data_IF_425627018627
#
_entry.id   IF_425627018627
#
_cell.length_a   1.000
_cell.length_b   1.000
_cell.length_c   1.000
_cell.angle_alpha   90.00
_cell.angle_beta   90.00
_cell.angle_gamma   90.00
#
_symmetry.space_group_name_H-M   'P 1'
#
loop_
_entity.id
_entity.type
_entity.pdbx_description
1 polymer ?
#
# COMPACT_ATOMS: atom_id res chain seq x y z
N UNK A 1 -27.17 -9.93 -22.06
CA UNK A 1 -26.89 -8.96 -21.73
C UNK A 1 -27.37 -8.62 -20.28
N UNK A 2 -26.03 -8.48 -19.15
CA UNK A 2 -26.24 -8.32 -17.46
C UNK A 2 -26.57 -6.90 -17.32
N UNK A 3 -27.71 -6.93 -16.70
CA UNK A 3 -28.20 -5.18 -16.28
C UNK A 3 -27.03 -4.92 -15.55
N UNK A 4 -26.65 -3.44 -14.80
CA UNK A 4 -25.93 -3.21 -13.70
C UNK A 4 -26.45 -3.44 -12.63
N UNK A 5 -27.62 -3.72 -12.08
CA UNK A 5 -28.05 -4.40 -10.77
C UNK A 5 -27.85 -6.38 -11.03
N UNK A 6 -28.16 -6.64 -12.20
CA UNK A 6 -27.88 -8.11 -12.28
C UNK A 6 -26.22 -8.20 -12.22
N UNK A 7 -25.07 -7.40 -12.33
CA UNK A 7 -23.84 -7.55 -12.01
C UNK A 7 -23.74 -7.36 -10.93
N UNK A 8 -23.93 -6.34 -9.96
CA UNK A 8 -23.65 -5.87 -8.72
C UNK A 8 -24.56 -7.38 -8.25
N UNK A 9 -25.57 -8.17 -8.05
CA UNK A 9 -26.01 -9.11 -7.28
C UNK A 9 -25.37 -10.23 -7.45
N UNK A 10 -24.89 -10.51 -8.79
CA UNK A 10 -24.12 -11.78 -9.10
C UNK A 10 -22.68 -11.69 -8.67
N UNK A 11 -21.69 -10.39 -8.97
CA UNK A 11 -20.25 -10.35 -8.45
C UNK A 11 -20.26 -9.58 -7.17
N UNK A 12 -20.81 -8.72 -6.65
CA UNK A 12 -20.72 -8.36 -5.53
C UNK A 12 -21.56 -8.26 -4.37
N UNK A 13 -22.60 -8.49 -4.35
CA UNK A 13 -23.71 -8.83 -3.33
C UNK A 13 -23.16 -10.10 -2.70
N UNK A 14 -22.97 -10.27 -1.76
CA UNK A 14 -22.42 -11.98 -0.76
C UNK A 14 -23.70 -12.37 0.20
N UNK A 15 -24.02 -12.82 0.75
CA UNK A 15 -25.05 -13.35 1.77
C UNK A 15 -24.05 -13.07 3.46
N UNK A 16 -25.11 -11.79 3.79
CA UNK A 16 -24.78 -11.69 5.15
C UNK A 16 -24.42 -12.65 5.99
N UNK A 17 -23.48 -13.16 7.04
CA UNK A 17 -23.58 -14.58 7.68
C UNK A 17 -24.38 -14.02 9.45
N UNK A 18 -25.07 -12.88 9.49
CA UNK A 18 -25.73 -12.62 10.59
C UNK A 18 -26.93 -13.16 10.53
N UNK A 19 -27.30 -14.18 11.82
CA UNK A 19 -28.88 -14.52 12.21
C UNK A 19 -29.94 -13.81 12.24
N UNK A 20 -29.40 -12.60 12.27
CA UNK A 20 -30.60 -11.64 12.11
C UNK A 20 -32.01 -10.87 11.64
N UNK A 21 -31.11 -11.54 9.70
CA UNK A 21 -31.51 -11.22 8.46
C UNK A 21 -32.16 -12.21 7.69
N UNK A 22 -33.01 -13.54 8.15
CA UNK A 22 -34.09 -13.77 7.93
C UNK A 22 -35.25 -13.98 7.83
N UNK A 23 -35.23 -13.38 6.52
CA UNK A 23 -36.89 -12.94 6.15
C UNK A 23 -36.99 -13.26 4.75
N UNK A 24 -37.30 -14.70 4.14
CA UNK A 24 -37.81 -14.93 3.26
C UNK A 24 -36.70 -14.90 1.28
N UNK A 25 -35.95 -15.74 1.30
CA UNK A 25 -35.90 -16.31 0.00
C UNK A 25 -35.53 -18.06 -0.15
N UNK A 26 -36.22 -18.84 -0.10
CA UNK A 26 -35.95 -20.15 -0.17
C UNK A 26 -35.03 -20.41 -2.23
N UNK A 27 -34.20 -20.76 -2.23
CA UNK A 27 -33.51 -21.58 -2.98
C UNK A 27 -31.87 -20.48 -3.51
N UNK A 28 -31.27 -21.49 -2.69
CA UNK A 28 -29.74 -21.09 -3.15
C UNK A 28 -28.95 -22.16 -3.09
N UNK A 29 -27.82 -22.39 -4.32
CA UNK A 29 -26.82 -23.50 -3.81
C UNK A 29 -25.76 -23.51 -2.68
N UNK A 30 -25.58 -24.23 -2.54
CA UNK A 30 -24.54 -24.62 -0.94
C UNK A 30 -23.09 -23.44 -1.18
N UNK A 31 -23.39 -22.86 -0.22
CA UNK A 31 -22.60 -21.89 -0.25
C UNK A 31 -21.14 -22.61 0.96
N UNK A 32 -19.74 -22.75 1.23
CA UNK A 32 -18.96 -22.85 1.65
C UNK A 32 -18.87 -22.56 3.28
N UNK A 33 -18.73 -22.94 4.16
CA UNK A 33 -18.60 -23.35 5.20
C UNK A 33 -18.30 -21.87 5.75
N UNK A 34 -19.01 -21.21 6.94
CA UNK A 34 -19.17 -19.51 7.86
C UNK A 34 -17.83 -19.64 8.27
N UNK A 35 -16.92 -18.51 8.09
CA UNK A 35 -16.20 -18.55 9.19
C UNK A 35 -16.64 -18.18 10.85
N UNK A 36 -15.95 -17.64 12.07
CA UNK A 36 -16.87 -17.48 13.27
C UNK A 36 -17.66 -16.33 13.35
N UNK A 37 -18.16 -16.13 13.78
CA UNK A 37 -19.06 -14.61 14.19
C UNK A 37 -18.03 -13.82 14.79
N UNK A 38 -17.56 -12.92 13.65
CA UNK A 38 -16.87 -11.37 13.69
C UNK A 38 -18.31 -10.59 13.35
N UNK A 39 -18.85 -9.61 14.54
CA UNK A 39 -19.91 -8.89 14.58
C UNK A 39 -19.78 -7.84 13.24
N UNK A 40 -20.57 -7.75 12.71
CA UNK A 40 -20.29 -7.29 11.40
C UNK A 40 -20.53 -5.43 11.93
N UNK A 41 -19.33 -5.05 11.18
CA UNK A 41 -19.80 -3.45 11.81
C UNK A 41 -20.62 -2.39 10.79
N UNK A 42 -21.15 -3.10 9.86
CA UNK A 42 -22.35 -2.87 8.40
C UNK A 42 -23.39 -2.74 8.99
N UNK A 43 -24.16 -1.93 9.56
CA UNK A 43 -25.50 -2.29 10.00
C UNK A 43 -26.52 -1.98 8.33
N UNK A 44 -26.30 -2.10 7.41
CA UNK A 44 -26.94 -1.58 6.25
C UNK A 44 -25.65 -1.52 4.71
N UNK A 45 -26.04 -2.75 4.19
CA UNK A 45 -25.03 -2.62 2.93
C UNK A 45 -25.41 -2.70 1.47
N UNK A 46 -24.74 -3.33 0.81
CA UNK A 46 -25.07 -3.33 -0.32
C UNK A 46 -26.69 -3.67 -0.76
N UNK A 47 -28.01 -2.90 -1.34
CA UNK A 47 -29.37 -2.98 -1.88
C UNK A 47 -30.27 -1.84 -1.49
N UNK A 48 -29.75 -1.24 -0.54
CA UNK A 48 -30.03 0.55 -0.84
C UNK A 48 -29.11 1.64 -1.31
N UNK A 49 -29.97 2.74 -1.19
CA UNK A 49 -29.15 4.27 -1.57
C UNK A 49 -27.39 4.26 -0.99
N UNK A 50 -27.50 3.94 0.32
CA UNK A 50 -26.14 4.32 1.05
C UNK A 50 -26.01 2.85 1.95
N UNK A 51 -24.72 2.72 2.25
CA UNK A 51 -24.28 2.00 3.75
C UNK A 51 -24.85 2.77 4.67
N UNK A 52 -24.73 1.76 5.78
CA UNK A 52 -24.66 2.17 7.39
C UNK A 52 -23.45 1.35 8.38
N UNK A 53 -22.65 1.98 8.46
CA UNK A 53 -21.34 1.53 8.91
C UNK A 53 -21.60 2.54 10.50
N UNK A 54 -21.54 1.01 11.38
CA UNK A 54 -21.06 1.17 12.84
C UNK A 54 -19.77 1.22 13.42
N UNK A 55 -19.02 2.41 14.17
CA UNK A 55 -18.12 2.04 14.14
C UNK A 55 -17.73 1.77 15.83
N UNK A 56 -17.02 1.11 16.42
CA UNK A 56 -17.04 0.17 17.53
C UNK A 56 -16.74 1.17 18.48
N UNK A 57 -17.45 1.59 19.63
CA UNK A 57 -17.57 2.34 20.62
C UNK A 57 -16.30 2.63 20.97
N UNK A 58 -16.03 4.09 21.04
CA UNK A 58 -14.66 4.78 21.70
C UNK A 58 -13.46 4.59 20.17
N UNK A 59 -13.66 4.33 19.05
CA UNK A 59 -12.89 4.27 17.80
C UNK A 59 -12.80 5.55 16.99
N UNK A 60 -12.19 5.66 16.25
CA UNK A 60 -12.23 6.69 15.44
C UNK A 60 -12.07 5.84 13.71
N UNK A 61 -12.96 6.50 12.98
CA UNK A 61 -12.27 5.80 11.40
C UNK A 61 -11.43 6.57 10.82
N UNK A 62 -10.32 5.43 10.08
CA UNK A 62 -9.57 5.93 9.11
C UNK A 62 -10.07 5.85 7.80
N UNK A 63 -10.24 6.82 6.88
CA UNK A 63 -10.61 6.51 5.52
C UNK A 63 -9.40 7.24 4.57
N UNK A 64 -9.56 6.54 3.53
CA UNK A 64 -8.42 6.16 2.38
C UNK A 64 -9.54 6.22 1.04
N UNK A 65 -8.56 6.89 -0.31
CA UNK A 65 -9.36 6.87 -1.25
C UNK A 65 -8.16 6.37 -2.55
N UNK A 66 -7.75 5.21 -3.24
CA UNK A 66 -6.99 4.91 -4.21
C UNK A 66 -8.23 4.59 -5.57
N UNK A 67 -7.55 5.53 -6.64
CA UNK A 67 -8.37 5.12 -7.98
C UNK A 67 -7.02 4.29 -8.53
N UNK A 68 -7.38 3.08 -9.49
CA UNK A 68 -6.73 2.59 -10.27
C UNK A 68 -7.17 2.77 -11.79
N UNK A 69 -6.37 3.11 -12.80
CA UNK A 69 -6.78 3.25 -14.12
C UNK A 69 -5.80 2.61 -14.91
N UNK A 70 -6.46 2.16 -15.92
CA UNK A 70 -5.34 0.86 -16.91
C UNK A 70 -4.74 2.14 -17.94
N UNK A 71 -3.99 1.63 -18.37
CA UNK A 71 -2.68 2.12 -19.17
C UNK A 71 -1.75 2.75 -18.43
N UNK A 72 -2.03 3.27 -16.73
CA UNK A 72 -1.28 4.11 -16.06
C UNK A 72 -1.05 3.08 -14.81
N UNK A 73 -1.67 2.55 -14.11
CA UNK A 73 -1.58 1.78 -13.04
C UNK A 73 -1.39 0.02 -12.97
N UNK A 74 -1.76 -0.22 -14.22
CA UNK A 74 -1.78 -1.43 -14.77
C UNK A 74 -1.68 -1.86 -15.83
N UNK A 75 -1.08 -2.68 -16.81
CA UNK A 75 -1.30 -2.82 -18.51
C UNK A 75 -3.27 -3.70 -18.67
N UNK A 76 -3.07 -3.13 -20.14
CA UNK A 76 -4.35 -3.67 -20.12
C UNK A 76 -4.66 -4.97 -20.17
N UNK A 77 -3.45 -5.77 -20.15
CA UNK A 77 -3.69 -7.72 -20.28
C UNK A 77 -3.20 -7.92 -19.04
N UNK A 78 -3.58 -7.54 -18.06
CA UNK A 78 -2.83 -7.84 -16.18
C UNK A 78 -4.26 -8.85 -16.33
N UNK A 79 -4.27 -9.90 -15.80
CA UNK A 79 -4.96 -10.93 -15.17
C UNK A 79 -6.10 -10.83 -14.10
N UNK A 80 -7.36 -10.66 -14.18
CA UNK A 80 -8.51 -9.53 -13.78
C UNK A 80 -8.38 -10.37 -12.47
N UNK A 81 -7.52 -11.32 -11.98
CA UNK A 81 -7.61 -12.18 -10.43
C UNK A 81 -6.61 -11.21 -9.88
N UNK A 82 -5.57 -10.94 -10.45
CA UNK A 82 -4.56 -10.52 -9.86
C UNK A 82 -4.50 -8.84 -9.88
N UNK A 83 -5.66 -8.43 -10.57
CA UNK A 83 -6.37 -7.09 -10.47
C UNK A 83 -6.92 -6.70 -9.55
N UNK A 84 -8.13 -7.47 -9.27
CA UNK A 84 -9.35 -7.30 -7.86
C UNK A 84 -8.13 -7.24 -6.74
N UNK A 85 -6.94 -7.79 -6.82
CA UNK A 85 -6.34 -8.07 -5.22
C UNK A 85 -5.91 -6.98 -5.12
N UNK A 86 -4.74 -6.31 -6.39
CA UNK A 86 -4.29 -4.85 -6.24
C UNK A 86 -4.94 -3.85 -6.48
N UNK A 87 -6.01 -3.99 -6.54
CA UNK A 87 -7.01 -2.81 -5.89
C UNK A 87 -7.48 -2.08 -4.79
N UNK A 88 -7.48 -3.86 -4.17
CA UNK A 88 -8.02 -3.47 -2.42
C UNK A 88 -6.55 -3.27 -2.17
N UNK A 89 -5.63 -4.38 -2.26
CA UNK A 89 -4.21 -3.95 -1.53
C UNK A 89 -3.52 -2.74 -1.15
N UNK A 90 -3.71 -1.90 -2.69
CA UNK A 90 -3.15 -0.33 -2.39
C UNK A 90 -3.79 0.46 -1.48
N UNK A 91 -4.88 0.29 -1.55
CA UNK A 91 -5.67 1.48 -0.38
C UNK A 91 -5.61 0.73 0.72
N UNK A 92 -5.77 -0.65 1.33
CA UNK A 92 -5.74 -1.64 2.70
C UNK A 92 -4.27 -0.98 2.80
N UNK A 93 -3.08 -1.06 2.38
CA UNK A 93 -1.41 -0.26 2.64
C UNK A 93 -1.75 0.98 3.35
N UNK A 94 -2.99 1.93 2.70
CA UNK A 94 -2.81 3.17 3.55
C UNK A 94 -3.44 2.61 4.98
N UNK A 95 -4.67 1.90 5.33
CA UNK A 95 -4.42 1.70 5.98
C UNK A 95 -3.58 0.72 7.06
N UNK A 96 -2.44 0.42 6.97
CA UNK A 96 -1.25 -0.18 7.57
C UNK A 96 -0.77 0.39 7.52
N UNK A 97 -0.04 1.44 6.75
CA UNK A 97 0.92 2.93 6.81
C UNK A 97 0.08 3.63 8.36
N UNK A 98 -1.15 3.39 8.41
CA UNK A 98 -1.50 4.22 9.60
C UNK A 98 -2.02 3.40 11.26
N UNK A 99 -1.72 2.25 10.84
CA UNK A 99 -2.24 1.60 12.15
C UNK A 99 -3.60 1.12 12.56
N UNK A 100 -4.39 1.24 11.26
CA UNK A 100 -5.85 1.04 11.38
C UNK A 100 -6.67 -0.56 11.25
N UNK A 101 -7.25 -1.09 11.68
CA UNK A 101 -7.68 -1.75 11.66
C UNK A 101 -8.73 -2.26 10.35
N UNK A 102 -8.67 -3.10 9.00
CA UNK A 102 -9.60 -3.31 8.26
C UNK A 102 -10.77 -3.62 8.95
N UNK A 103 -12.07 -2.72 8.27
CA UNK A 103 -13.32 -2.59 8.29
C UNK A 103 -14.66 -2.64 6.99
N UNK A 104 -14.46 -2.32 6.41
CA UNK A 104 -14.98 -2.28 5.49
C UNK A 104 -14.46 -1.03 3.95
N UNK A 105 -15.43 -1.76 2.71
CA UNK A 105 -14.68 -0.79 1.61
C UNK A 105 -15.83 -0.75 0.51
N UNK A 106 -15.91 0.66 -0.08
CA UNK A 106 -16.88 1.15 -1.17
C UNK A 106 -16.16 0.68 -2.68
N UNK A 107 -16.67 -0.03 -3.32
CA UNK A 107 -15.68 0.47 -4.91
C UNK A 107 -16.66 0.97 -6.18
N UNK A 108 -16.08 1.72 -6.68
CA UNK A 108 -16.90 2.37 -7.77
C UNK A 108 -16.00 2.11 -8.99
N UNK A 109 -16.52 1.15 -10.14
CA UNK A 109 -16.21 0.46 -11.29
C UNK A 109 -16.44 1.05 -12.66
N UNK A 110 -15.80 1.86 -12.93
CA UNK A 110 -16.22 1.95 -14.73
C UNK A 110 -15.16 0.68 -15.30
N UNK A 111 -16.63 0.34 -16.76
CA UNK A 111 -16.19 -0.75 -17.47
C UNK A 111 -16.11 -0.75 -19.05
N UNK A 112 -15.36 -0.35 -19.58
CA UNK A 112 -15.77 -0.79 -21.10
C UNK A 112 -16.91 -1.48 -21.35
N UNK A 113 -16.89 -2.73 -20.98
CA UNK A 113 -17.95 -3.77 -20.97
C UNK A 113 -18.13 -4.74 -20.34
N UNK A 114 -19.47 -5.36 -19.91
CA UNK A 114 -19.36 -6.05 -18.68
C UNK A 114 -19.34 -7.48 -19.21
N UNK A 115 -17.47 -7.81 -18.77
CA UNK A 115 -17.60 -9.15 -19.71
C UNK A 115 -17.46 -10.17 -18.54
N UNK A 116 -18.88 -11.13 -18.26
CA UNK A 116 -18.64 -12.02 -17.50
C UNK A 116 -17.55 -12.98 -16.62
N UNK A 117 -16.91 -13.56 -17.83
CA UNK A 117 -15.32 -14.18 -17.26
C UNK A 117 -14.56 -13.12 -16.19
N UNK A 118 -14.13 -11.99 -17.11
CA UNK A 118 -13.34 -10.79 -16.30
C UNK A 118 -13.94 -10.57 -15.16
N UNK A 119 -15.25 -10.14 -14.81
CA UNK A 119 -15.90 -10.24 -13.63
C UNK A 119 -15.86 -11.02 -12.71
N UNK A 120 -15.89 -12.02 -13.26
CA UNK A 120 -15.88 -13.09 -11.89
C UNK A 120 -14.45 -13.18 -11.79
N UNK A 121 -13.25 -13.13 -12.17
CA UNK A 121 -12.10 -13.30 -11.87
C UNK A 121 -11.31 -11.96 -11.25
N UNK A 122 -12.28 -10.82 -11.57
CA UNK A 122 -11.75 -9.39 -11.21
C UNK A 122 -12.33 -9.28 -8.86
N UNK A 123 -13.49 -10.01 -9.24
CA UNK A 123 -14.23 -10.57 -8.02
C UNK A 123 -13.80 -11.58 -7.16
N UNK A 124 -13.38 -12.40 -7.59
CA UNK A 124 -12.61 -13.52 -6.91
C UNK A 124 -11.35 -13.12 -6.05
N UNK A 125 -10.71 -12.41 -7.07
CA UNK A 125 -9.39 -11.36 -6.72
C UNK A 125 -9.53 -10.52 -5.42
N UNK A 126 -10.23 -9.95 -5.59
CA UNK A 126 -10.83 -8.64 -5.10
C UNK A 126 -10.85 -9.19 -3.56
N UNK A 127 -12.14 -10.43 -3.33
CA UNK A 127 -12.96 -10.83 -2.45
C UNK A 127 -12.29 -11.63 -1.50
N UNK A 128 -10.63 -12.50 -2.29
CA UNK A 128 -9.58 -13.27 -1.61
C UNK A 128 -9.03 -12.51 -0.60
N UNK A 129 -8.44 -11.39 -0.96
CA UNK A 129 -8.24 -10.30 -0.03
C UNK A 129 -9.14 -9.98 0.76
N UNK A 130 -9.88 -9.38 0.52
CA UNK A 130 -10.87 -8.72 1.82
C UNK A 130 -11.51 -9.90 2.71
N UNK A 131 -11.18 -11.24 2.58
CA UNK A 131 -11.69 -12.10 3.69
C UNK A 131 -10.73 -12.56 4.38
N UNK A 132 -9.73 -12.52 3.39
CA UNK A 132 -8.22 -12.60 4.65
C UNK A 132 -8.16 -11.67 5.61
N UNK A 133 -8.43 -9.80 5.39
CA UNK A 133 -8.40 -8.92 6.22
C UNK A 133 -9.61 -8.44 7.21
N UNK A 134 -10.63 -9.57 7.00
CA UNK A 134 -12.37 -8.90 7.50
C UNK A 134 -12.91 -7.73 7.15
N UNK A 135 -12.43 -7.62 5.78
CA UNK A 135 -12.69 -6.34 4.96
C UNK A 135 -14.18 -6.36 4.23
N UNK A 136 -15.14 -5.65 4.62
CA UNK A 136 -16.42 -5.99 3.70
C UNK A 136 -16.48 -5.20 2.77
N UNK A 137 -17.25 -5.40 1.44
CA UNK A 137 -17.68 -4.34 0.61
C UNK A 137 -19.26 -4.17 1.25
N UNK A 138 -19.05 -2.93 1.28
CA UNK A 138 -20.58 -2.14 1.55
C UNK A 138 -21.32 -1.53 0.94
N UNK A 139 -20.83 -1.37 -0.28
CA UNK A 139 -21.42 -0.04 -1.05
C UNK A 139 -20.41 0.41 -2.65
N UNK A 140 -21.17 0.49 -3.40
CA UNK A 140 -20.61 1.03 -4.71
C UNK A 140 -21.36 1.40 -5.82
N UNK A 141 -20.86 2.03 -6.64
CA UNK A 141 -21.16 2.18 -8.06
C UNK A 141 -20.64 1.13 -9.29
N UNK A 142 -21.10 0.91 -10.89
CA UNK A 142 -21.04 0.37 -11.45
C UNK A 142 -21.77 1.25 -13.00
N UNK A 143 -20.36 1.53 -13.55
CA UNK A 143 -20.65 2.27 -15.00
C UNK A 143 -20.19 1.79 -16.36
N UNK A 144 -20.64 2.16 -17.42
CA UNK A 144 -20.13 1.98 -18.67
C UNK A 144 -18.86 3.44 -18.97
N UNK A 145 -17.40 2.83 -19.42
CA UNK A 145 -16.77 3.66 -19.76
C UNK A 145 -15.00 3.15 -19.96
N UNK A 146 -13.87 3.75 -19.61
CA UNK A 146 -12.70 3.41 -19.80
C UNK A 146 -12.44 2.96 -18.30
N UNK A 147 -11.81 1.45 -18.28
CA UNK A 147 -11.56 1.01 -16.86
C UNK A 147 -11.01 2.10 -16.27
N UNK A 148 -11.60 2.03 -15.02
CA UNK A 148 -11.51 2.82 -13.69
C UNK A 148 -11.70 1.87 -12.57
N UNK A 149 -11.28 1.89 -11.68
CA UNK A 149 -11.13 1.61 -10.36
C UNK A 149 -10.89 2.17 -9.41
N UNK A 150 -11.69 2.49 -8.20
CA UNK A 150 -12.19 3.81 -7.43
C UNK A 150 -12.36 3.02 -5.67
N UNK A 151 -11.45 2.59 -4.95
CA UNK A 151 -12.30 1.71 -3.98
C UNK A 151 -11.21 3.04 -2.49
N UNK A 152 -13.11 3.25 -2.27
CA UNK A 152 -12.70 3.62 -0.31
C UNK A 152 -12.50 3.04 0.42
N UNK A 153 -11.39 2.75 1.36
CA UNK A 153 -11.35 2.08 2.66
C UNK A 153 -11.83 2.71 3.96
N UNK A 154 -12.61 1.94 4.93
CA UNK A 154 -12.33 2.20 6.00
C UNK A 154 -12.14 1.09 7.22
N UNK A 155 -11.10 1.79 8.22
CA UNK A 155 -10.40 1.51 8.84
C UNK A 155 -11.17 1.80 10.64
N UNK A 156 -10.40 1.14 11.59
CA UNK A 156 -11.02 1.59 12.74
C UNK A 156 -9.30 1.74 13.61
N UNK A 157 -9.46 2.68 14.17
CA UNK A 157 -8.38 2.68 15.51
C UNK A 157 -8.60 3.55 16.61
N UNK A 158 -8.17 3.37 17.63
CA UNK A 158 -8.21 3.95 19.12
C UNK A 158 -7.67 5.56 18.74
N UNK A 159 -7.99 6.72 19.60
CA UNK A 159 -8.07 7.93 19.66
C UNK A 159 -6.48 8.16 19.90
N UNK A 160 -5.51 8.87 19.41
CA UNK A 160 -3.86 9.04 19.42
C UNK A 160 -2.98 8.01 18.93
N UNK A 161 -3.49 6.79 18.66
CA UNK A 161 -2.64 5.90 18.48
C UNK A 161 -2.44 5.44 16.91
N UNK A 162 -2.89 6.55 15.52
CA UNK A 162 -2.49 6.64 14.54
C UNK A 162 -1.51 6.81 14.59
N UNK A 163 -0.54 6.13 13.64
CA UNK A 163 0.90 6.31 13.22
C UNK A 163 0.45 7.33 12.13
N UNK A 164 1.49 8.97 12.46
CA UNK A 164 1.19 9.97 11.47
C UNK A 164 2.46 10.07 11.33
N UNK A 165 2.43 11.03 9.80
CA UNK A 165 3.82 11.31 8.78
C UNK A 165 4.75 12.82 9.75
N UNK A 166 4.41 13.07 11.18
CA UNK A 166 4.30 14.57 11.41
C UNK A 166 4.82 13.99 13.07
N UNK A 167 4.95 12.72 13.14
CA UNK A 167 4.91 12.55 14.74
C UNK A 167 6.72 12.10 14.48
N UNK A 168 7.70 11.63 13.64
CA UNK A 168 9.37 11.55 13.41
C UNK A 168 9.87 12.38 14.55
N UNK A 169 11.02 11.56 14.76
CA UNK A 169 11.56 12.46 16.00
C UNK A 169 13.47 12.60 15.43
N UNK A 170 13.94 13.17 15.94
CA UNK A 170 15.46 13.53 15.97
C UNK A 170 16.19 12.19 16.85
N UNK A 171 16.80 11.76 16.03
CA UNK A 171 17.85 10.35 16.28
C UNK A 171 16.50 9.25 16.24
N UNK A 172 15.68 9.36 16.03
CA UNK A 172 15.14 8.03 15.33
C UNK A 172 15.49 7.57 14.26
N UNK A 173 15.60 5.84 14.36
CA UNK A 173 16.47 5.12 12.93
C UNK A 173 15.15 5.53 11.84
N UNK A 174 15.25 4.98 10.88
CA UNK A 174 14.51 4.34 9.71
C UNK A 174 14.70 3.33 9.51
N UNK A 175 13.71 2.67 9.14
CA UNK A 175 13.09 1.20 9.03
C UNK A 175 12.53 0.83 7.89
N UNK A 176 12.99 0.07 7.31
CA UNK A 176 11.35 -0.38 5.96
C UNK A 176 11.51 -1.91 6.40
N UNK A 177 10.14 -2.45 5.62
CA UNK A 177 9.55 -3.74 5.59
C UNK A 177 9.87 -4.44 4.38
N UNK A 178 10.02 -5.46 4.87
CA UNK A 178 10.07 -6.61 2.99
C UNK A 178 11.34 -6.16 2.06
N UNK A 179 11.13 -6.00 1.23
CA UNK A 179 12.19 -5.94 -0.52
C UNK A 179 11.20 -4.99 -1.01
N UNK A 180 12.47 -3.85 -1.23
CA UNK A 180 12.20 -2.33 -2.37
C UNK A 180 12.87 -2.79 -4.10
N UNK A 181 11.56 -2.51 -4.99
CA UNK A 181 12.28 -2.20 -6.52
C UNK A 181 11.86 -3.61 -7.36
N UNK A 182 11.72 -4.79 -6.52
CA UNK A 182 10.38 -5.65 -7.18
C UNK A 182 9.94 -5.32 -8.07
N UNK A 183 8.64 -4.86 -7.82
CA UNK A 183 7.87 -4.24 -8.34
C UNK A 183 8.57 -3.04 -9.68
N UNK A 184 9.38 -2.15 -9.54
CA UNK A 184 9.71 -1.82 -10.64
C UNK A 184 10.88 -2.48 -11.47
N UNK A 185 11.07 -3.42 -11.10
CA UNK A 185 12.12 -3.91 -12.28
C UNK A 185 11.21 -4.93 -12.90
N UNK A 186 10.11 -5.34 -12.49
CA UNK A 186 8.93 -6.07 -13.10
C UNK A 186 8.37 -5.11 -14.23
N UNK A 187 8.15 -4.06 -13.92
CA UNK A 187 7.66 -3.06 -14.81
C UNK A 187 8.27 -2.70 -15.68
N UNK A 188 9.57 -2.26 -15.47
CA UNK A 188 10.72 -2.02 -16.85
C UNK A 188 11.05 -3.76 -17.38
N UNK A 189 10.82 -4.37 -17.25
CA UNK A 189 10.91 -5.57 -18.13
C UNK A 189 9.97 -5.73 -18.49
N UNK A 190 8.50 -5.23 -18.02
CA UNK A 190 7.57 -5.37 -19.43
C UNK A 190 7.82 -4.11 -20.82
N UNK A 191 8.24 -3.29 -19.92
CA UNK A 191 8.31 -2.06 -20.97
C UNK A 191 9.26 -1.99 -21.76
N UNK A 192 10.15 -3.03 -21.35
CA UNK A 192 11.68 -3.51 -22.41
C UNK A 192 12.38 -2.74 -21.96
N UNK A 193 12.96 -2.22 -20.74
CA UNK A 193 13.57 -0.84 -20.68
C UNK A 193 15.24 -1.32 -20.23
N UNK A 194 15.17 -2.72 -19.74
CA UNK A 194 16.20 -3.77 -19.53
C UNK A 194 15.48 -5.58 -19.41
N UNK A 195 16.23 -6.21 -19.62
CA UNK A 195 16.14 -7.71 -19.19
C UNK A 195 16.70 -8.26 -17.42
N UNK A 196 15.61 -9.17 -17.46
CA UNK A 196 15.75 -10.14 -16.52
C UNK A 196 15.75 -11.23 -16.90
N UNK A 197 16.19 -12.12 -16.13
CA UNK A 197 16.21 -13.62 -15.82
C UNK A 197 14.81 -14.11 -15.84
N UNK A 198 14.53 -14.85 -16.60
CA UNK A 198 13.20 -15.42 -16.94
C UNK A 198 12.49 -16.54 -15.73
N UNK A 199 13.77 -16.93 -15.17
CA UNK A 199 13.05 -17.62 -13.53
C UNK A 199 12.71 -16.42 -12.78
N UNK A 200 13.32 -15.33 -12.78
CA UNK A 200 12.38 -14.30 -11.67
C UNK A 200 10.77 -13.62 -11.93
N UNK A 201 10.79 -13.81 -13.31
CA UNK A 201 9.82 -13.09 -13.55
C UNK A 201 8.32 -13.05 -13.11
N UNK A 202 8.56 -14.77 -12.91
CA UNK A 202 6.81 -14.88 -11.63
C UNK A 202 6.85 -14.05 -10.32
N UNK A 203 8.12 -14.29 -9.66
CA UNK A 203 8.19 -13.34 -8.26
C UNK A 203 7.73 -12.06 -8.75
N UNK A 204 8.63 -11.46 -9.37
CA UNK A 204 8.46 -9.57 -9.93
C UNK A 204 7.30 -9.44 -10.51
N UNK A 205 6.71 -10.37 -11.21
CA UNK A 205 5.19 -10.20 -11.79
C UNK A 205 4.58 -9.85 -10.52
N UNK A 206 4.58 -10.96 -9.67
CA UNK A 206 4.00 -11.30 -8.82
C UNK A 206 3.86 -9.98 -7.60
N UNK A 207 5.15 -9.10 -6.97
CA UNK A 207 5.12 -7.91 -6.37
C UNK A 207 4.31 -6.83 -7.31
N UNK A 208 4.74 -6.87 -8.38
CA UNK A 208 3.76 -5.47 -9.19
C UNK A 208 2.04 -5.82 -9.32
N UNK A 209 1.54 -7.21 -9.36
CA UNK A 209 0.35 -7.18 -9.60
C UNK A 209 -0.43 -7.77 -8.59
N UNK A 210 0.17 -8.20 -7.42
CA UNK A 210 -0.14 -8.64 -6.54
C UNK A 210 0.51 -8.05 -4.99
N UNK A 211 0.81 -6.85 -4.90
CA UNK A 211 1.14 -6.28 -3.44
C UNK A 211 0.52 -6.71 -2.36
N UNK A 212 1.38 -7.27 -1.16
CA UNK A 212 1.13 -7.77 0.38
C UNK A 212 0.88 -6.51 1.34
N UNK A 213 -0.41 -5.92 1.89
CA UNK A 213 -0.45 -4.89 2.03
C UNK A 213 0.23 -5.51 3.97
N UNK A 214 0.15 -4.10 4.67
CA UNK A 214 1.52 -4.65 5.77
C UNK A 214 0.59 -4.61 7.03
N UNK A 215 -0.60 -5.01 6.46
CA UNK A 215 -1.62 -4.65 8.38
C UNK A 215 -1.51 -5.58 9.39
N UNK A 216 -0.67 -6.40 9.41
CA UNK A 216 -0.19 -7.14 10.70
C UNK A 216 1.02 -6.10 11.49
N UNK A 217 1.67 -6.01 10.44
CA UNK A 217 2.97 -4.96 10.96
C UNK A 217 2.54 -3.58 11.62
N UNK A 218 1.75 -2.64 10.53
CA UNK A 218 0.94 -1.49 10.87
C UNK A 218 0.25 -1.82 12.22
N UNK A 219 -0.12 -2.57 12.49
CA UNK A 219 -1.57 -3.00 14.02
C UNK A 219 -0.44 -2.98 14.91
N UNK A 220 0.91 -3.93 14.67
CA UNK A 220 2.10 -4.05 15.72
C UNK A 220 2.77 -3.13 16.02
N UNK A 221 3.34 -1.83 14.95
CA UNK A 221 3.71 -0.70 15.36
C UNK A 221 3.32 0.78 16.35
N UNK A 222 1.80 0.48 16.12
CA UNK A 222 1.28 0.87 17.19
C UNK A 222 1.61 1.30 18.91
N UNK A 223 2.43 2.67 18.95
CA UNK A 223 2.86 2.76 20.47
C UNK A 223 4.59 2.46 20.46
N UNK A 224 5.44 1.64 19.01
CA UNK A 224 6.41 1.34 19.10
C UNK A 224 6.57 2.40 18.25
N UNK A 225 6.42 2.52 17.22
CA UNK A 225 6.58 3.34 15.61
C UNK A 225 6.49 5.07 16.17
N UNK A 226 7.17 6.07 15.76
CA UNK A 226 6.54 7.46 16.16
C UNK A 226 5.87 8.02 14.49
N UNK A 227 6.74 7.40 14.02
CA UNK A 227 6.19 8.18 12.18
C UNK A 227 5.87 6.97 11.30
N UNK A 228 4.60 6.74 10.30
CA UNK A 228 4.97 5.65 9.30
C UNK A 228 4.07 6.39 8.25
N UNK A 229 4.74 5.47 6.97
CA UNK A 229 3.54 5.84 5.77
C UNK A 229 4.10 4.54 5.05
N UNK A 230 3.52 3.97 4.16
CA UNK A 230 3.98 3.47 3.13
C UNK A 230 4.70 3.65 1.64
N UNK A 231 4.95 2.95 0.89
CA UNK A 231 6.12 3.17 -0.27
C UNK A 231 5.10 2.74 -1.20
N UNK A 232 4.55 3.83 -2.06
CA UNK A 232 3.59 3.50 -3.67
C UNK A 232 4.11 4.36 -4.29
N UNK A 233 5.41 5.63 -4.20
CA UNK A 233 5.87 6.46 -5.29
C UNK A 233 7.26 6.16 -5.48
N UNK A 234 8.18 5.63 -4.02
CA UNK A 234 9.57 4.92 -3.73
C UNK A 234 10.10 5.66 -2.87
N UNK A 235 10.45 5.05 -1.83
CA UNK A 235 11.44 5.64 -1.23
C UNK A 235 11.83 7.24 -1.03
N UNK A 236 12.53 7.63 -2.12
CA UNK A 236 12.95 9.29 -2.30
C UNK A 236 11.89 10.12 -2.19
N UNK A 237 10.75 9.72 -2.87
CA UNK A 237 9.59 10.34 -2.52
C UNK A 237 8.46 10.40 -0.96
N UNK A 238 8.43 9.30 -1.04
CA UNK A 238 7.49 9.19 0.28
C UNK A 238 8.15 9.33 1.71
N UNK A 239 9.91 8.86 2.13
CA UNK A 239 9.89 9.38 2.93
C UNK A 239 10.38 10.93 3.51
N UNK A 240 10.30 11.65 2.10
CA UNK A 240 10.03 13.23 2.01
C UNK A 240 8.62 13.87 2.57
N UNK A 241 7.82 13.08 2.30
CA UNK A 241 6.12 13.57 3.52
C UNK A 241 6.98 13.03 4.70
N UNK A 242 7.32 12.30 5.66
CA UNK A 242 7.78 12.33 6.84
C UNK A 242 8.45 13.62 7.27
N UNK A 243 9.71 13.40 6.45
CA UNK A 243 10.52 14.82 6.96
C UNK A 243 9.74 16.16 6.84
N UNK A 244 9.18 16.27 5.69
CA UNK A 244 8.34 17.59 5.67
C UNK A 244 7.44 17.74 6.27
N UNK A 245 6.82 17.08 7.01
CA UNK A 245 5.89 16.90 7.91
C UNK A 245 6.41 17.08 9.40
N UNK A 246 7.44 16.45 9.77
CA UNK A 246 7.97 16.45 11.10
C UNK A 246 9.37 17.29 11.71
N UNK A 247 9.33 18.11 9.80
CA UNK A 247 10.33 19.15 10.42
C UNK A 247 11.37 18.94 10.26
N UNK A 248 12.09 17.66 9.48
CA UNK A 248 13.21 17.13 10.08
C UNK A 248 13.93 16.51 8.73
N UNK A 249 15.26 15.96 8.57
CA UNK A 249 16.23 15.70 7.63
C UNK A 249 16.43 13.97 8.06
N UNK A 250 16.96 13.22 6.95
CA UNK A 250 17.27 11.74 6.72
C UNK A 250 18.65 11.97 6.83
N UNK A 251 19.59 10.83 7.01
CA UNK A 251 20.89 10.12 6.63
C UNK A 251 20.32 8.53 6.40
N UNK A 252 20.67 8.35 4.90
CA UNK A 252 19.98 6.42 4.44
C UNK A 252 21.07 6.43 3.79
N UNK A 253 21.29 5.40 4.27
CA UNK A 253 22.57 4.40 3.62
C UNK A 253 22.06 3.42 2.24
N UNK A 254 22.25 4.14 1.63
CA UNK A 254 21.92 2.71 0.61
C UNK A 254 22.19 2.04 0.03
N UNK A 255 23.65 1.37 1.01
CA UNK A 255 23.87 -0.29 0.58
C UNK A 255 23.07 -0.63 1.81
N UNK A 256 22.80 -0.62 2.57
CA UNK A 256 21.38 -1.13 3.60
C UNK A 256 20.23 -1.34 3.05
N UNK A 257 19.94 -1.04 1.36
CA UNK A 257 18.19 -0.78 1.36
C UNK A 257 18.14 -2.63 0.87
N UNK A 258 17.06 -2.95 1.18
CA UNK A 258 16.70 -4.63 1.71
C UNK A 258 16.40 -4.70 -0.46
N UNK A 259 16.52 -5.39 -0.85
CA UNK A 259 16.66 -5.82 -2.06
C UNK A 259 16.23 -7.26 -2.16
N UNK A 260 15.98 -8.19 -3.57
CA UNK A 260 15.66 -9.17 -3.80
C UNK A 260 16.86 -9.72 -4.26
N UNK A 261 17.17 -10.78 -5.02
CA UNK A 261 18.40 -11.48 -5.27
C UNK A 261 18.04 -11.13 -6.71
N UNK A 262 17.12 -10.84 -7.60
CA UNK A 262 17.02 -10.64 -8.94
C UNK A 262 16.85 -9.01 -9.22
N UNK A 263 16.84 -8.28 -7.83
CA UNK A 263 17.31 -6.42 -7.88
C UNK A 263 18.79 -6.78 -8.00
N UNK A 264 19.66 -7.46 -7.14
CA UNK A 264 20.78 -7.50 -6.58
C UNK A 264 21.59 -7.40 -7.77
N UNK A 265 21.17 -8.57 -8.92
CA UNK A 265 21.94 -8.98 -10.32
C UNK A 265 21.96 -7.68 -11.20
N UNK A 266 20.75 -6.97 -10.87
CA UNK A 266 20.91 -5.95 -12.37
C UNK A 266 22.32 -4.66 -11.90
N UNK A 267 22.39 -4.09 -12.73
CA UNK A 267 23.69 -2.83 -12.87
C UNK A 267 23.02 -2.08 -11.53
N UNK A 268 24.34 -1.70 -10.97
CA UNK A 268 24.43 -0.64 -9.50
C UNK A 268 22.74 0.63 -9.87
N UNK A 269 23.33 1.24 -11.48
CA UNK A 269 21.83 1.81 -11.77
C UNK A 269 20.35 1.62 -11.94
N UNK A 270 19.90 0.60 -12.21
CA UNK A 270 19.09 -0.39 -11.97
C UNK A 270 18.74 -0.62 -11.00
N UNK A 271 19.45 -0.60 -10.11
CA UNK A 271 19.76 -1.45 -8.59
C UNK A 271 18.54 -0.09 -7.89
N UNK A 272 19.54 1.26 -7.57
CA UNK A 272 19.39 1.95 -7.56
C UNK A 272 17.74 2.78 -7.79
N UNK A 273 17.46 2.77 -8.94
CA UNK A 273 16.65 3.01 -9.52
C UNK A 273 15.26 2.31 -8.76
N UNK A 274 15.30 0.81 -9.03
CA UNK A 274 14.55 0.37 -8.68
C UNK A 274 14.11 0.63 -6.72
N UNK A 275 15.28 0.48 -5.97
CA UNK A 275 14.84 0.39 -4.68
C UNK A 275 14.65 2.12 -3.84
N UNK A 276 15.15 3.18 -4.72
CA UNK A 276 14.84 4.14 -4.16
C UNK A 276 13.66 5.23 -4.97
N UNK A 277 14.08 5.14 -6.39
CA UNK A 277 12.58 5.99 -7.07
C UNK A 277 11.68 4.92 -7.49
N UNK A 278 11.93 3.50 -7.50
CA UNK A 278 10.97 2.27 -7.54
C UNK A 278 9.58 2.50 -7.29
N UNK A 279 8.64 2.47 -7.51
CA UNK A 279 7.25 2.93 -6.62
C UNK A 279 6.83 1.49 -7.25
N UNK A 280 5.43 1.35 -6.38
CA UNK A 280 4.70 -0.10 -6.33
C UNK A 280 5.06 -1.14 -5.20
N UNK A 281 5.45 -0.79 -4.39
CA UNK A 281 6.09 -1.78 -2.94
C UNK A 281 5.26 -2.02 -2.02
N UNK A 282 4.65 -0.85 -1.90
CA UNK A 282 3.73 -1.27 -0.91
C UNK A 282 3.96 -2.07 0.73
N UNK A 283 5.52 -1.67 0.53
CA UNK A 283 6.48 -1.83 2.30
C UNK A 283 5.92 -0.50 2.86
N UNK A 284 6.18 -1.07 3.97
CA UNK A 284 6.26 0.39 5.38
C UNK A 284 7.37 0.95 5.81
N UNK A 285 7.27 2.45 5.10
CA UNK A 285 8.83 2.98 5.94
C UNK A 285 8.08 3.44 7.18
N UNK A 286 8.93 3.28 8.17
CA UNK A 286 8.71 4.08 9.80
C UNK A 286 10.24 4.19 10.14
N UNK A 287 9.70 4.97 11.19
CA UNK A 287 10.61 5.53 12.10
C UNK A 287 10.55 5.12 13.66
N UNK A 288 11.42 4.95 14.36
CA UNK A 288 11.25 4.83 15.59
C UNK A 288 12.73 4.60 16.74
N UNK A 289 12.73 4.92 18.27
CA UNK A 289 13.76 5.25 18.79
C UNK A 289 14.63 3.78 18.66
N UNK A 290 15.98 4.20 18.96
CA UNK A 290 16.89 3.47 19.00
C UNK A 290 16.34 2.39 19.90
N UNK A 291 16.12 2.50 20.95
CA UNK A 291 15.52 1.98 22.31
C UNK A 291 14.61 0.70 22.07
N UNK A 292 13.57 1.11 20.44
CA UNK A 292 12.93 0.01 19.93
C UNK A 292 13.42 -1.26 19.22
N UNK A 293 14.75 -1.12 18.73
CA UNK A 293 15.45 -2.15 18.10
C UNK A 293 15.67 -3.66 18.22
N UNK A 294 15.59 -3.97 19.84
CA UNK A 294 14.93 -5.32 20.14
C UNK A 294 13.69 -5.76 19.98
N UNK A 295 12.55 -4.68 20.29
CA UNK A 295 11.35 -5.14 19.76
C UNK A 295 10.87 -5.36 18.67
N UNK A 296 11.31 -4.46 17.34
CA UNK A 296 11.55 -4.27 16.38
C UNK A 296 12.03 -5.85 15.53
N UNK A 297 13.25 -6.37 16.06
CA UNK A 297 13.89 -7.90 15.64
C UNK A 297 12.92 -8.87 16.20
N UNK A 298 12.42 -8.80 17.62
CA UNK A 298 11.36 -9.78 17.64
C UNK A 298 9.95 -9.81 16.88
N UNK A 299 9.45 -8.58 16.58
CA UNK A 299 8.31 -8.66 16.03
C UNK A 299 8.67 -9.29 14.45
N UNK A 300 10.07 -8.87 13.77
CA UNK A 300 10.31 -8.91 12.42
C UNK A 300 10.43 -10.65 12.61
N UNK A 301 10.84 -11.36 13.44
CA UNK A 301 10.43 -12.83 13.62
C UNK A 301 9.40 -13.15 13.94
N UNK A 302 8.07 -12.41 14.19
CA UNK A 302 7.02 -12.85 14.92
C UNK A 302 6.24 -12.53 13.64
N UNK A 303 6.42 -12.15 12.74
CA UNK A 303 5.80 -11.69 11.62
C UNK A 303 5.87 -12.55 10.32
N UNK A 304 7.43 -13.07 10.20
CA UNK A 304 8.33 -13.85 9.22
C UNK A 304 8.61 -12.91 8.25
N UNK A 305 8.59 -11.44 8.58
CA UNK A 305 8.37 -10.37 7.56
C UNK A 305 9.98 -9.37 8.01
N UNK A 306 11.18 -9.75 6.85
CA UNK A 306 12.43 -8.75 7.48
C UNK A 306 11.75 -6.86 7.63
N UNK A 307 12.73 -6.82 8.79
CA UNK A 307 12.75 -5.25 8.70
C UNK A 307 13.96 -4.49 8.89
N UNK A 308 14.01 -4.20 7.73
CA UNK A 308 15.46 -3.51 8.04
C UNK A 308 15.69 -2.36 8.81
N UNK A 309 16.70 -1.89 8.69
CA UNK A 309 17.05 -0.53 9.52
C UNK A 309 18.06 -0.35 8.34
N UNK A 310 17.56 1.05 7.92
CA UNK A 310 18.04 1.67 6.44
C UNK A 310 18.96 3.14 6.31
N UNK A 311 18.62 3.51 8.15
CA UNK A 311 19.28 5.14 8.06
C UNK A 311 18.53 6.11 9.67
N UNK A 312 18.75 7.25 9.45
CA UNK A 312 18.41 8.14 10.83
C UNK A 312 17.82 8.72 10.58
N UNK A 313 16.91 9.72 11.54
CA UNK A 313 16.34 11.12 11.28
C UNK A 313 17.36 11.98 11.87
N UNK A 314 17.06 13.03 11.49
CA UNK A 314 18.50 14.22 12.16
C UNK A 314 17.65 15.42 12.02
N UNK A 315 17.85 16.15 13.06
CA UNK A 315 17.90 17.97 13.06
C UNK A 315 18.23 18.53 11.63
N UNK A 316 16.53 19.26 11.09
CA UNK A 316 17.20 19.85 10.16
C UNK A 316 18.43 20.88 10.82
N UNK A 317 18.91 21.06 9.80
CA UNK A 317 20.15 22.24 10.06
C UNK A 317 19.79 23.78 9.72
N UNK A 318 19.05 24.58 10.77
CA UNK A 318 18.85 25.46 10.99
C UNK A 318 20.07 26.55 10.34
N UNK A 319 19.32 27.21 9.08
CA UNK A 319 20.46 28.17 8.52
C UNK A 319 21.04 29.11 8.98
N UNK A 320 22.11 29.35 9.90
CA UNK A 320 22.25 30.82 10.14
C UNK A 320 21.85 31.65 9.03
N UNK A 321 21.46 33.04 9.81
CA UNK A 321 20.83 34.08 8.50
C UNK A 321 21.57 34.66 7.64
N UNK A 322 21.43 33.85 6.48
CA UNK A 322 21.95 34.10 5.36
C UNK A 322 21.34 33.90 4.29
N UNK A 323 21.41 34.68 3.16
CA UNK A 323 20.57 34.69 1.97
C UNK A 323 20.52 33.13 1.44
N UNK A 324 18.66 33.11 0.94
CA UNK A 324 18.66 31.67 0.79
C UNK A 324 19.17 30.55 -0.06
N UNK A 325 20.26 30.05 0.16
CA UNK A 325 20.65 29.15 -0.85
C UNK A 325 19.73 29.04 -2.32
N UNK A 326 20.56 28.92 -3.23
CA UNK A 326 19.81 28.74 -4.78
C UNK A 326 19.23 27.71 -5.14
N UNK A 327 19.27 26.69 -4.20
CA UNK A 327 18.48 25.27 -4.49
C UNK A 327 17.84 25.14 -2.65
N UNK A 328 16.78 24.41 -2.67
CA UNK A 328 16.72 24.22 -0.93
C UNK A 328 17.57 22.93 -0.72
N UNK A 329 17.60 22.84 0.01
CA UNK A 329 18.08 21.88 0.42
C UNK A 329 18.14 20.00 0.56
N UNK A 330 19.13 19.48 0.07
CA UNK A 330 17.94 18.12 -0.04
C UNK A 330 17.79 17.95 1.29
N UNK A 331 16.29 17.25 1.80
CA UNK A 331 15.82 16.71 3.18
C UNK A 331 16.71 15.17 3.15
N UNK A 332 16.83 14.57 2.29
CA UNK A 332 17.28 13.23 2.31
C UNK A 332 18.88 13.23 2.38
N UNK A 333 19.65 12.99 2.64
CA UNK A 333 21.48 12.62 2.75
C UNK A 333 21.71 11.37 2.53
N UNK A 334 22.00 10.92 1.33
CA UNK A 334 21.96 9.60 0.68
C UNK A 334 23.58 9.57 0.97
N UNK A 335 24.14 8.25 1.43
CA UNK A 335 25.37 7.77 1.64
C UNK A 335 25.78 6.50 1.06
N UNK A 336 26.80 6.13 1.23
CA UNK A 336 27.46 5.07 1.30
C UNK A 336 27.40 3.75 2.86
N UNK A 337 28.27 2.79 2.37
CA UNK A 337 28.03 2.01 3.76
C UNK A 337 29.07 2.41 4.67
N UNK A 338 30.19 2.92 4.41
CA UNK A 338 31.16 3.75 4.70
C UNK A 338 30.82 5.12 5.20
N UNK A 339 29.48 5.81 5.23
CA UNK A 339 28.60 7.26 5.75
C UNK A 339 28.95 8.17 4.71
N UNK A 340 29.85 7.77 3.61
CA UNK A 340 30.40 9.21 2.96
C UNK A 340 28.92 9.53 2.20
N UNK A 341 28.96 10.48 1.51
CA UNK A 341 28.13 10.89 0.91
C UNK A 341 27.84 10.99 -0.50
N UNK A 342 26.92 10.59 -1.26
CA UNK A 342 26.97 10.33 -1.95
C UNK A 342 27.03 12.08 -3.29
N UNK A 343 27.38 11.63 -4.54
CA UNK A 343 27.53 13.02 -5.36
C UNK A 343 26.09 13.42 -5.47
N UNK A 344 25.87 14.80 -5.61
CA UNK A 344 24.44 15.28 -6.28
C UNK A 344 24.07 15.24 -7.84
N UNK A 345 25.38 14.65 -8.50
CA UNK A 345 24.86 13.63 -9.55
C UNK A 345 24.63 13.14 -9.73
N UNK A 346 24.09 12.07 -8.99
CA UNK A 346 23.58 10.85 -8.31
C UNK A 346 22.31 11.05 -8.02
N UNK A 347 22.28 11.92 -7.09
CA UNK A 347 21.37 11.74 -5.90
C UNK A 347 20.05 12.94 -6.28
N UNK A 348 20.42 13.91 -7.34
CA UNK A 348 19.49 14.62 -7.99
C UNK A 348 18.90 14.33 -9.30
N UNK A 349 18.85 12.23 -9.22
CA UNK A 349 18.32 11.78 -10.09
C UNK A 349 17.12 10.64 -9.30
N UNK A 350 17.49 11.16 -7.81
CA UNK A 350 16.48 10.19 -6.97
C UNK A 350 14.70 10.81 -6.90
N UNK A 351 14.02 10.75 -7.40
CA UNK A 351 12.88 11.12 -7.29
C UNK A 351 11.36 9.94 -6.96
N UNK A 352 10.29 10.63 -6.28
CA UNK A 352 9.53 9.76 -6.62
C UNK A 352 8.59 9.62 -8.25
N UNK A 353 7.67 8.96 -7.71
CA UNK A 353 6.66 8.93 -9.32
C UNK A 353 5.81 10.09 -9.13
N UNK A 354 5.84 10.62 -9.93
CA UNK A 354 4.44 12.21 -10.11
C UNK A 354 3.78 11.71 -11.42
N UNK A 355 2.62 12.11 -11.05
CA UNK A 355 1.92 11.39 -12.19
C UNK A 355 1.29 12.75 -13.05
N UNK A 356 2.00 13.96 -12.52
CA UNK A 356 1.82 14.89 -14.02
C UNK A 356 3.28 15.38 -14.00
N UNK A 357 4.27 14.68 -13.89
CA UNK A 357 5.55 15.02 -14.48
C UNK A 357 5.62 14.28 -15.91
N UNK A 358 6.41 14.79 -16.82
CA UNK A 358 6.09 14.96 -18.16
C UNK A 358 7.39 14.09 -18.81
N UNK A 359 6.91 12.84 -18.81
CA UNK A 359 8.04 12.15 -19.67
C UNK A 359 8.95 12.14 -20.93
#
# INVERSE_FOLDING_TARGET
MLTEFGLIDRFFTRPRTDASHRLHTDTAPQALAPTPDVPSHTALGIGDDCALLMPAPGKQLAISTDMLVAGRHFFADVEPHALGHKALAVNLSDLAAMGAQPRAFTLALALPEAGEAWLQGFSEGLFALADRYACELICGDTTAGPLNICITVFGEIEPGRALTRDAARSGDDIWVSGQLGDARLALGAARQEWQVDSADLPGLRRALERPEPRIALGLALRGLAHAALDLSDGLAGDLQHILKRSGLTACVDIDALPRSAAVARQTPAIQRLCTIAGGDDYELCFTAAPAARERIAALSTTLGLPLTRIGTIRDAVLAAPQPPPARPRPLINWVDADGKPLPDTLTNTFHGFDHFDAD
#
